data_IF_321396167857
#
_entry.id   IF_321396167857
#
_cell.length_a   1.000
_cell.length_b   1.000
_cell.length_c   1.000
_cell.angle_alpha   90.00
_cell.angle_beta   90.00
_cell.angle_gamma   90.00
#
_symmetry.space_group_name_H-M   'P 1'
#
loop_
_entity.id
_entity.type
_entity.pdbx_description
1 polymer ?
#
# COMPACT_ATOMS: atom_id res chain seq x y z
N UNK A 1 6.99 -33.88 -0.22
CA UNK A 1 7.57 -32.81 0.49
C UNK A 1 7.81 -31.30 0.02
N UNK A 2 7.97 -31.27 -1.40
CA UNK A 2 8.72 -29.81 -2.01
C UNK A 2 7.49 -29.22 -2.44
N UNK A 3 6.31 -29.67 -2.13
CA UNK A 3 5.28 -28.85 -2.90
C UNK A 3 4.53 -27.62 -2.49
N UNK A 4 4.85 -27.87 -0.94
CA UNK A 4 4.06 -26.86 -0.24
C UNK A 4 4.65 -25.84 -0.43
N UNK A 5 6.49 -25.88 -0.31
CA UNK A 5 7.42 -24.73 -0.06
C UNK A 5 7.00 -24.06 -1.52
N UNK A 6 6.95 -24.28 -2.51
CA UNK A 6 6.88 -24.12 -3.93
C UNK A 6 5.77 -23.03 -3.77
N UNK A 7 4.20 -23.09 -3.58
CA UNK A 7 2.94 -22.72 -3.65
C UNK A 7 3.53 -20.96 -2.14
N UNK A 8 4.81 -20.85 -1.34
CA UNK A 8 4.74 -19.59 -0.70
C UNK A 8 5.43 -18.66 -1.40
N UNK A 9 6.56 -18.83 -2.41
CA UNK A 9 7.38 -17.86 -2.75
C UNK A 9 6.58 -17.13 -3.84
N UNK A 10 5.63 -17.49 -4.73
CA UNK A 10 4.65 -16.44 -5.51
C UNK A 10 3.95 -15.46 -5.03
N UNK A 11 3.89 -14.65 -3.52
CA UNK A 11 3.07 -13.67 -3.21
C UNK A 11 3.73 -12.37 -2.56
N UNK A 12 5.21 -12.27 -2.41
CA UNK A 12 6.07 -11.70 -2.11
C UNK A 12 6.59 -10.26 -2.74
N UNK A 13 5.63 -9.41 -3.05
CA UNK A 13 6.24 -7.80 -3.36
C UNK A 13 6.46 -7.64 -2.17
N UNK A 14 8.06 -7.22 -2.13
CA UNK A 14 8.43 -5.75 -1.77
C UNK A 14 8.05 -5.15 -0.45
N UNK A 15 8.09 -6.22 0.96
CA UNK A 15 8.48 -5.30 1.92
C UNK A 15 9.64 -5.70 3.12
N UNK A 16 10.85 -4.62 2.30
CA UNK A 16 11.75 -4.82 2.83
C UNK A 16 11.90 -3.73 3.12
N UNK A 17 11.37 -2.45 3.66
CA UNK A 17 12.21 -1.55 4.01
C UNK A 17 10.87 -0.30 4.10
N UNK A 18 10.26 -0.33 5.65
CA UNK A 18 9.84 0.87 6.00
C UNK A 18 9.69 0.51 7.74
N UNK A 19 10.70 0.60 8.11
CA UNK A 19 10.93 0.76 9.70
C UNK A 19 9.81 2.41 9.58
N UNK A 20 8.56 1.93 9.80
CA UNK A 20 7.75 3.09 10.71
C UNK A 20 7.96 3.25 11.89
N UNK A 21 9.01 4.39 12.47
CA UNK A 21 9.08 4.76 13.64
C UNK A 21 7.81 5.21 14.39
N UNK A 22 6.87 4.41 14.85
CA UNK A 22 5.91 5.27 15.78
C UNK A 22 6.24 5.32 17.12
N UNK A 23 6.77 6.57 17.13
CA UNK A 23 7.13 7.36 18.62
C UNK A 23 5.24 7.02 19.46
N UNK A 24 5.52 6.08 20.55
CA UNK A 24 4.15 6.12 21.46
C UNK A 24 5.55 6.39 22.79
N UNK A 25 5.27 7.67 23.41
CA UNK A 25 5.96 8.11 24.59
C UNK A 25 4.61 7.31 25.41
N UNK A 26 5.16 7.22 27.17
CA UNK A 26 4.51 6.54 28.12
C UNK A 26 5.15 5.92 29.44
N UNK A 27 5.76 6.74 30.11
CA UNK A 27 6.03 6.59 31.35
C UNK A 27 5.09 5.09 31.85
N UNK A 28 5.86 4.14 32.77
CA UNK A 28 5.94 3.06 34.02
C UNK A 28 7.01 2.27 33.82
N UNK A 29 7.62 2.38 34.82
CA UNK A 29 8.64 1.37 35.02
C UNK A 29 8.04 0.50 36.27
N UNK A 30 7.02 -0.62 35.91
CA UNK A 30 6.78 -1.83 36.68
C UNK A 30 7.56 -2.42 37.25
N UNK A 31 8.24 -2.19 38.26
CA UNK A 31 8.63 -3.35 39.05
C UNK A 31 7.91 -4.76 39.26
N UNK A 32 8.51 -5.65 38.07
CA UNK A 32 7.43 -6.74 38.54
C UNK A 32 8.85 -7.43 39.50
N UNK A 33 8.02 -7.97 40.52
CA UNK A 33 8.25 -8.88 41.46
C UNK A 33 8.32 -9.54 41.19
N UNK A 34 9.76 -10.25 41.50
CA UNK A 34 9.80 -11.47 41.60
C UNK A 34 8.69 -12.41 43.00
N UNK A 35 8.09 -13.37 42.61
CA UNK A 35 7.52 -14.04 43.39
C UNK A 35 8.39 -14.60 44.06
N UNK A 36 8.05 -14.28 45.60
CA UNK A 36 8.74 -15.29 46.43
C UNK A 36 8.39 -16.91 46.63
N UNK A 37 9.07 -17.76 47.51
CA UNK A 37 8.93 -18.88 47.53
C UNK A 37 7.65 -19.11 48.51
N UNK A 38 7.69 -18.40 49.25
CA UNK A 38 6.30 -18.34 50.77
C UNK A 38 5.05 -18.11 49.42
N UNK A 39 5.18 -16.56 48.36
CA UNK A 39 3.99 -16.99 47.65
C UNK A 39 3.73 -17.74 46.67
N UNK A 40 4.69 -18.26 46.12
CA UNK A 40 4.34 -19.36 45.22
C UNK A 40 4.17 -20.94 46.22
N UNK A 41 4.30 -20.76 47.31
CA UNK A 41 3.46 -21.98 48.06
C UNK A 41 2.37 -22.09 48.49
N UNK A 42 1.51 -20.62 48.00
CA UNK A 42 0.13 -20.26 48.60
C UNK A 42 -0.70 -20.78 47.06
N UNK A 43 0.17 -21.34 45.92
CA UNK A 43 -0.92 -21.45 44.98
C UNK A 43 -1.51 -23.22 44.73
N UNK A 44 -2.65 -23.36 44.48
CA UNK A 44 -2.69 -25.03 44.37
C UNK A 44 -1.74 -25.56 43.27
N UNK A 45 -1.59 -27.03 43.57
CA UNK A 45 -0.95 -27.79 42.67
C UNK A 45 -1.31 -27.82 41.23
N UNK A 46 -2.58 -27.53 41.46
CA UNK A 46 -2.67 -27.03 40.24
C UNK A 46 -2.56 -26.16 39.24
N UNK A 47 -2.32 -24.79 39.66
CA UNK A 47 -1.77 -23.95 39.11
C UNK A 47 -0.10 -23.58 38.84
N UNK A 48 0.56 -24.99 39.77
CA UNK A 48 1.91 -24.86 39.54
C UNK A 48 1.80 -25.79 38.27
N UNK A 49 1.01 -26.18 37.77
CA UNK A 49 1.62 -27.00 36.02
C UNK A 49 1.01 -26.34 35.41
N UNK A 50 0.44 -25.07 35.41
CA UNK A 50 -0.03 -24.35 34.19
C UNK A 50 1.47 -23.38 34.31
N UNK A 51 2.16 -23.01 34.89
CA UNK A 51 3.78 -22.50 34.70
C UNK A 51 4.17 -23.34 33.27
N UNK A 52 4.98 -22.05 32.59
CA UNK A 52 5.77 -22.70 31.30
C UNK A 52 6.36 -23.54 31.96
N UNK A 53 6.32 -25.41 30.93
CA UNK A 53 7.36 -26.19 31.41
C UNK A 53 8.27 -25.89 30.98
N UNK A 54 9.87 -26.80 31.30
CA UNK A 54 10.72 -25.81 31.45
C UNK A 54 10.90 -25.50 29.67
N UNK A 55 11.55 -24.53 28.79
CA UNK A 55 11.55 -24.02 27.63
C UNK A 55 12.39 -25.48 26.58
N UNK A 56 11.74 -26.35 26.72
CA UNK A 56 12.10 -27.52 26.01
C UNK A 56 10.48 -27.61 25.31
N UNK A 57 9.83 -26.60 24.65
CA UNK A 57 9.39 -26.69 23.08
C UNK A 57 9.85 -27.16 22.24
N UNK A 58 9.13 -27.36 20.88
CA UNK A 58 9.63 -28.00 19.73
C UNK A 58 10.31 -26.59 18.87
N UNK A 59 11.75 -26.92 18.74
CA UNK A 59 11.81 -26.21 17.97
C UNK A 59 12.37 -26.72 16.99
N UNK A 60 12.60 -25.63 15.40
CA UNK A 60 12.48 -26.30 13.90
C UNK A 60 14.44 -26.00 13.85
N UNK A 61 14.20 -27.18 13.63
CA UNK A 61 15.84 -27.06 12.99
C UNK A 61 15.77 -26.64 11.60
N UNK A 62 16.71 -26.18 11.00
CA UNK A 62 17.11 -25.26 9.70
C UNK A 62 18.61 -25.78 9.44
N UNK A 63 19.12 -26.64 8.91
CA UNK A 63 20.48 -27.56 9.01
C UNK A 63 21.26 -27.39 10.51
N UNK A 64 22.12 -26.73 10.83
CA UNK A 64 22.66 -26.65 12.23
C UNK A 64 21.97 -25.53 12.67
N UNK A 65 20.99 -24.85 12.54
CA UNK A 65 20.41 -23.87 13.40
C UNK A 65 18.64 -23.82 13.70
N UNK A 66 18.68 -23.54 14.75
CA UNK A 66 17.38 -24.08 15.52
C UNK A 66 16.62 -22.64 15.43
N UNK A 67 15.51 -22.82 15.73
CA UNK A 67 14.69 -21.72 15.85
C UNK A 67 13.50 -21.66 16.58
N UNK A 68 13.25 -21.56 18.05
CA UNK A 68 12.91 -21.82 19.35
C UNK A 68 11.15 -20.91 19.02
N UNK A 69 10.18 -21.73 19.52
CA UNK A 69 8.93 -21.18 19.53
C UNK A 69 8.65 -20.26 19.99
N UNK A 70 9.90 -19.81 21.95
CA UNK A 70 9.35 -18.65 22.37
C UNK A 70 10.24 -17.47 21.94
N UNK A 71 11.14 -17.26 20.49
CA UNK A 71 11.99 -16.06 19.77
C UNK A 71 10.27 -15.80 18.85
N UNK A 72 9.67 -17.37 18.09
CA UNK A 72 9.09 -16.58 17.11
C UNK A 72 7.46 -15.75 17.97
N UNK A 73 6.96 -16.31 19.05
CA UNK A 73 6.37 -15.59 20.03
C UNK A 73 6.69 -14.45 20.21
N UNK A 74 7.72 -14.32 20.59
CA UNK A 74 8.07 -13.20 21.45
C UNK A 74 8.45 -11.75 20.19
N UNK A 75 8.62 -12.18 19.05
CA UNK A 75 8.38 -11.28 17.51
C UNK A 75 7.30 -10.68 17.66
N UNK A 76 6.03 -11.69 17.59
CA UNK A 76 4.77 -11.06 17.46
C UNK A 76 4.24 -10.88 18.66
N UNK A 77 4.69 -10.29 19.77
CA UNK A 77 4.33 -10.15 20.80
C UNK A 77 3.41 -8.84 20.57
N UNK A 78 3.65 -7.88 19.99
CA UNK A 78 2.73 -6.50 19.11
C UNK A 78 1.39 -6.69 18.60
N UNK A 79 1.76 -7.87 18.14
CA UNK A 79 1.04 -7.66 16.77
C UNK A 79 -0.14 -8.89 16.97
N UNK A 80 -0.15 -9.98 18.14
CA UNK A 80 -0.86 -11.04 18.22
C UNK A 80 -1.18 -10.96 20.21
N UNK A 81 -0.78 -10.22 20.33
CA UNK A 81 -1.48 -9.81 22.16
C UNK A 81 -2.69 -8.90 22.00
N UNK A 82 -3.37 -8.38 21.23
CA UNK A 82 -4.64 -7.37 21.24
C UNK A 82 -5.55 -8.43 20.19
N UNK A 83 -5.13 -8.73 19.21
CA UNK A 83 -6.15 -10.07 18.74
C UNK A 83 -6.34 -11.24 19.83
N UNK A 84 -5.54 -11.43 20.41
CA UNK A 84 -5.68 -12.78 21.29
C UNK A 84 -6.76 -12.66 22.40
N UNK A 85 -7.16 -11.48 22.58
CA UNK A 85 -7.98 -10.65 23.81
C UNK A 85 -9.58 -11.04 23.41
N UNK A 86 -10.26 -11.53 24.12
CA UNK A 86 -11.85 -11.66 23.98
C UNK A 86 -11.88 -12.78 22.41
N UNK A 87 -11.29 -13.24 22.01
CA UNK A 87 -11.82 -14.46 20.74
C UNK A 87 -11.60 -15.78 21.34
N UNK A 88 -12.22 -16.87 20.84
CA UNK A 88 -11.79 -18.27 20.46
C UNK A 88 -10.65 -18.60 20.01
N UNK A 89 -10.12 -19.81 20.67
CA UNK A 89 -8.86 -20.25 20.27
C UNK A 89 -8.84 -20.77 18.60
N UNK A 90 -10.02 -21.20 18.36
CA UNK A 90 -10.52 -21.36 16.62
C UNK A 90 -9.87 -20.35 15.71
N UNK A 91 -11.27 -19.15 16.22
CA UNK A 91 -11.06 -18.10 15.62
C UNK A 91 -9.20 -16.70 15.72
N UNK A 92 -8.72 -17.35 16.81
CA UNK A 92 -7.25 -16.70 16.71
C UNK A 92 -6.55 -17.59 16.09
N UNK A 93 -6.73 -18.45 15.78
CA UNK A 93 -5.85 -19.69 14.91
C UNK A 93 -5.89 -19.25 13.73
N UNK A 94 -7.11 -19.37 13.52
CA UNK A 94 -7.61 -19.23 11.72
C UNK A 94 -7.10 -17.72 11.49
N UNK A 95 -6.64 -16.57 12.39
CA UNK A 95 -6.52 -15.05 11.89
C UNK A 95 -4.76 -15.31 11.61
N UNK A 96 -4.38 -16.07 13.25
CA UNK A 96 -2.61 -15.40 13.71
C UNK A 96 -1.80 -16.56 13.12
N UNK A 97 -2.74 -17.84 12.55
CA UNK A 97 -1.50 -18.78 11.91
C UNK A 97 -0.96 -18.49 10.53
N UNK A 98 -1.36 -17.82 9.86
CA UNK A 98 -0.72 -17.03 8.60
C UNK A 98 0.15 -16.23 8.89
N UNK A 99 -0.05 -15.02 10.20
CA UNK A 99 1.19 -14.80 10.17
C UNK A 99 2.42 -15.09 11.26
N UNK A 100 2.49 -16.45 11.66
CA UNK A 100 2.83 -16.87 12.31
C UNK A 100 3.62 -17.97 11.26
N UNK A 101 3.38 -18.18 10.40
CA UNK A 101 3.89 -18.84 9.14
C UNK A 101 5.00 -17.96 8.61
N UNK A 102 4.65 -16.49 8.18
CA UNK A 102 5.02 -15.95 7.86
C UNK A 102 6.71 -15.19 8.54
N UNK A 103 6.41 -14.97 9.71
CA UNK A 103 7.21 -15.00 10.78
C UNK A 103 8.35 -15.99 11.08
N UNK A 104 7.79 -17.11 10.43
CA UNK A 104 8.68 -18.83 10.64
C UNK A 104 9.60 -18.62 9.40
N UNK A 105 8.87 -18.63 8.38
CA UNK A 105 9.47 -18.47 7.53
C UNK A 105 10.59 -16.88 7.05
N UNK A 106 10.24 -16.24 7.08
CA UNK A 106 11.16 -15.10 7.74
C UNK A 106 12.47 -15.60 7.94
N UNK A 107 12.36 -16.15 9.18
CA UNK A 107 13.28 -16.58 10.25
C UNK A 107 13.95 -17.56 9.31
N UNK A 108 13.44 -18.45 8.55
CA UNK A 108 14.08 -19.73 8.22
C UNK A 108 15.22 -19.65 6.76
N UNK A 109 14.32 -18.20 6.21
CA UNK A 109 15.33 -17.21 5.28
C UNK A 109 16.42 -16.54 5.53
N UNK A 110 16.10 -15.94 6.54
CA UNK A 110 17.29 -15.51 7.17
C UNK A 110 18.84 -15.86 7.86
N UNK A 111 17.90 -17.27 8.50
CA UNK A 111 19.03 -18.25 8.56
C UNK A 111 19.82 -19.07 7.90
N UNK A 112 18.91 -19.49 6.41
CA UNK A 112 19.45 -19.64 5.28
C UNK A 112 20.68 -19.08 4.08
N UNK A 113 20.29 -17.94 4.37
CA UNK A 113 20.46 -16.42 3.03
C UNK A 113 21.86 -16.38 4.12
N UNK A 114 21.98 -16.06 5.70
CA UNK A 114 23.51 -15.54 6.69
C UNK A 114 24.34 -17.27 6.23
N UNK A 115 23.60 -18.31 6.08
CA UNK A 115 24.51 -19.53 6.12
C UNK A 115 24.82 -19.70 4.60
N UNK A 116 24.15 -19.51 3.46
CA UNK A 116 24.73 -18.86 2.22
C UNK A 116 26.40 -17.99 1.92
N UNK A 117 25.79 -16.51 2.51
CA UNK A 117 26.32 -15.76 2.82
C UNK A 117 27.68 -16.30 3.48
N UNK A 118 28.08 -16.71 4.43
CA UNK A 118 28.96 -17.53 5.03
C UNK A 118 29.76 -18.44 4.34
N UNK A 119 29.21 -19.17 3.63
CA UNK A 119 29.56 -20.36 3.02
C UNK A 119 30.31 -19.85 1.88
N UNK A 120 30.07 -18.45 1.02
CA UNK A 120 30.88 -18.14 0.07
C UNK A 120 31.70 -16.72 0.10
N UNK A 121 31.49 -16.22 1.60
CA UNK A 121 32.31 -15.03 2.02
C UNK A 121 33.61 -15.37 1.41
N UNK A 122 34.53 -14.78 0.86
CA UNK A 122 36.38 -15.01 1.12
C UNK A 122 37.16 -14.62 2.36
N UNK A 123 38.22 -15.01 2.57
CA UNK A 123 38.92 -15.34 3.57
C UNK A 123 39.47 -13.85 4.10
N UNK A 124 39.10 -12.71 3.55
CA UNK A 124 39.61 -11.51 3.88
C UNK A 124 37.97 -10.44 4.17
N UNK A 125 37.06 -11.57 4.31
CA UNK A 125 36.31 -10.73 4.68
C UNK A 125 35.45 -10.01 5.51
N UNK A 126 36.31 -10.59 7.12
CA UNK A 126 36.01 -10.19 8.19
C UNK A 126 36.55 -8.99 8.66
N UNK A 127 37.88 -8.25 8.15
CA UNK A 127 38.10 -6.74 8.07
C UNK A 127 37.43 -5.65 7.54
N UNK A 128 37.11 -6.22 6.46
CA UNK A 128 35.89 -5.10 5.56
C UNK A 128 34.07 -5.37 6.44
N UNK A 129 34.14 -6.35 6.83
CA UNK A 129 32.77 -6.46 7.58
C UNK A 129 33.12 -5.52 8.66
N UNK A 130 33.81 -5.62 9.78
CA UNK A 130 34.55 -5.24 10.92
C UNK A 130 34.57 -3.51 10.32
N UNK A 131 34.79 -3.14 9.58
CA UNK A 131 34.80 -1.39 9.54
C UNK A 131 33.63 -0.84 8.89
N UNK A 132 33.24 -2.15 7.87
CA UNK A 132 31.63 -1.50 7.48
C UNK A 132 30.48 -1.50 8.54
N UNK A 133 30.49 -2.52 9.77
CA UNK A 133 29.72 -2.10 11.29
C UNK A 133 30.27 -1.20 11.88
N UNK A 134 31.32 -0.85 11.99
CA UNK A 134 32.20 0.27 12.53
C UNK A 134 31.00 2.04 11.91
N UNK A 135 31.19 1.76 10.86
CA UNK A 135 30.53 3.02 9.69
C UNK A 135 29.09 2.94 10.02
N UNK A 136 28.38 1.66 10.43
CA UNK A 136 27.02 1.75 10.69
C UNK A 136 26.93 2.19 12.50
N UNK A 137 27.71 1.86 13.30
CA UNK A 137 27.18 2.18 14.37
C UNK A 137 27.82 3.76 14.54
N UNK A 138 28.66 4.20 14.48
CA UNK A 138 28.82 5.45 13.84
C UNK A 138 27.38 6.68 12.95
N UNK A 139 27.05 5.64 12.42
CA UNK A 139 25.61 6.72 11.85
C UNK A 139 24.90 6.29 12.62
N UNK A 140 24.45 5.35 13.32
CA UNK A 140 23.51 5.17 13.85
C UNK A 140 23.83 5.99 15.22
N UNK A 141 24.70 6.54 15.95
CA UNK A 141 24.88 7.59 16.76
C UNK A 141 24.68 8.86 16.36
N UNK A 142 25.20 8.97 15.10
CA UNK A 142 24.95 10.38 14.68
C UNK A 142 23.52 10.44 14.39
N UNK A 143 22.67 9.78 13.75
CA UNK A 143 21.01 9.56 13.63
C UNK A 143 20.44 9.93 14.96
N UNK A 144 20.95 9.36 15.92
CA UNK A 144 20.70 9.91 17.25
C UNK A 144 20.97 11.51 17.93
N UNK A 145 21.56 12.34 16.71
CA UNK A 145 21.73 13.68 17.42
C UNK A 145 22.99 13.48 17.47
N UNK A 146 24.34 12.69 17.58
CA UNK A 146 25.54 12.42 18.12
C UNK A 146 25.46 12.20 19.36
N UNK A 147 23.95 11.60 20.14
CA UNK A 147 24.62 11.64 21.66
C UNK A 147 24.69 10.17 21.78
N UNK A 148 26.00 9.04 22.23
CA UNK A 148 25.75 8.03 22.44
C UNK A 148 24.60 7.05 23.64
N UNK A 149 24.76 8.14 24.58
CA UNK A 149 23.65 7.62 25.93
C UNK A 149 22.37 7.25 25.07
N UNK A 150 21.95 8.23 24.21
CA UNK A 150 20.21 8.58 23.56
C UNK A 150 20.83 7.16 22.51
N UNK A 151 21.57 7.10 22.18
CA UNK A 151 21.97 5.65 21.16
C UNK A 151 21.30 4.67 21.79
N UNK A 152 22.35 4.15 22.77
CA UNK A 152 22.11 2.96 23.56
C UNK A 152 20.63 3.33 24.42
N UNK A 153 20.24 4.05 24.78
CA UNK A 153 18.93 3.92 25.44
C UNK A 153 17.60 3.30 23.95
N UNK A 154 17.92 4.02 22.94
CA UNK A 154 17.23 3.61 21.86
C UNK A 154 17.53 1.95 21.54
N UNK A 155 18.71 1.48 21.55
CA UNK A 155 18.55 0.19 21.49
C UNK A 155 18.39 -0.65 22.52
N UNK A 156 18.55 -0.40 24.24
CA UNK A 156 18.05 -1.12 25.13
C UNK A 156 16.46 -0.93 25.12
N UNK A 157 15.72 -0.21 24.56
CA UNK A 157 14.58 -0.16 24.56
C UNK A 157 14.01 -1.38 23.34
N UNK A 158 14.94 -1.24 22.56
CA UNK A 158 14.64 -3.06 21.31
C UNK A 158 15.19 -4.03 22.09
N UNK A 159 15.40 -4.38 23.30
CA UNK A 159 15.98 -5.10 23.68
C UNK A 159 17.79 -5.54 23.72
N UNK A 160 18.41 -4.50 22.41
CA UNK A 160 19.74 -4.72 22.36
C UNK A 160 20.69 -4.06 23.02
N UNK A 161 21.75 -4.79 23.25
CA UNK A 161 22.95 -3.57 23.34
C UNK A 161 23.93 -3.49 22.55
N UNK A 162 25.12 -2.94 22.85
CA UNK A 162 25.94 -2.61 21.14
C UNK A 162 26.48 -3.95 21.12
N UNK A 163 26.76 -5.08 21.75
CA UNK A 163 27.30 -6.06 21.27
C UNK A 163 26.58 -6.94 20.65
N UNK A 164 24.84 -6.89 20.60
CA UNK A 164 24.15 -7.20 19.90
C UNK A 164 23.78 -6.18 18.71
N UNK A 165 24.05 -5.27 18.37
CA UNK A 165 23.86 -4.25 17.56
C UNK A 165 25.02 -4.55 16.03
N UNK A 166 26.18 -4.90 16.95
CA UNK A 166 27.59 -4.82 15.91
C UNK A 166 27.05 -6.37 15.59
N UNK A 167 26.42 -7.70 16.26
CA UNK A 167 26.37 -8.65 15.87
C UNK A 167 25.16 -9.13 14.55
N UNK A 168 24.17 -8.34 14.75
CA UNK A 168 22.85 -7.93 14.23
C UNK A 168 23.43 -7.14 12.53
N UNK A 169 24.05 -5.89 12.92
CA UNK A 169 25.09 -5.40 11.35
C UNK A 169 25.50 -6.33 10.47
N UNK A 170 26.54 -7.44 11.70
CA UNK A 170 28.02 -8.13 11.00
C UNK A 170 26.78 -8.38 9.56
N UNK A 171 26.01 -9.60 10.40
CA UNK A 171 25.16 -10.70 9.43
C UNK A 171 24.33 -10.15 8.79
N UNK A 172 23.72 -8.54 8.83
CA UNK A 172 22.84 -7.83 7.82
C UNK A 172 23.78 -7.91 6.41
N UNK A 173 24.78 -7.06 7.01
CA UNK A 173 25.84 -6.87 6.09
C UNK A 173 26.56 -7.70 5.22
N UNK A 174 26.93 -8.75 5.81
CA UNK A 174 27.41 -10.00 5.24
C UNK A 174 26.31 -10.69 3.90
N UNK A 175 25.24 -10.95 4.61
CA UNK A 175 23.70 -11.04 3.82
C UNK A 175 23.63 -9.87 2.72
N UNK A 176 23.77 -8.72 2.80
CA UNK A 176 23.73 -7.56 1.90
C UNK A 176 24.54 -7.99 0.92
N UNK A 177 26.05 -8.12 1.28
CA UNK A 177 26.95 -8.13 0.27
C UNK A 177 26.78 -9.88 -0.76
N UNK A 178 26.61 -10.32 -0.09
CA UNK A 178 26.24 -12.03 -0.79
C UNK A 178 24.64 -11.49 -1.79
N UNK A 179 23.60 -11.25 -1.62
CA UNK A 179 23.25 -10.62 -2.17
C UNK A 179 23.73 -10.20 -3.70
N UNK A 180 23.69 -8.95 -3.06
CA UNK A 180 24.23 -8.00 -4.02
C UNK A 180 25.32 -8.63 -5.04
N UNK A 181 25.96 -9.48 -4.69
CA UNK A 181 26.83 -10.48 -5.97
C UNK A 181 25.88 -11.26 -6.73
N UNK A 182 25.31 -12.27 -6.17
CA UNK A 182 24.50 -13.17 -6.80
C UNK A 182 23.23 -12.47 -7.58
N UNK A 183 23.13 -11.07 -7.28
CA UNK A 183 22.09 -10.09 -7.97
C UNK A 183 22.65 -9.47 -8.47
N UNK A 184 23.94 -9.71 -8.74
CA UNK A 184 24.67 -8.53 -10.28
C UNK A 184 24.13 -8.78 -11.58
N UNK A 185 23.48 -7.86 -12.29
CA UNK A 185 23.00 -7.75 -13.49
C UNK A 185 23.74 -7.07 -14.27
N UNK A 186 24.53 -8.13 -15.31
CA UNK A 186 25.12 -7.34 -16.50
C UNK A 186 24.30 -7.69 -17.24
N UNK A 187 23.14 -8.06 -17.65
CA UNK A 187 22.10 -7.98 -18.44
C UNK A 187 21.47 -7.11 -19.14
N UNK A 188 21.94 -5.80 -20.10
CA UNK A 188 20.55 -4.82 -20.17
C UNK A 188 18.71 -5.88 -20.33
N UNK A 189 18.22 -4.96 -19.89
CA UNK A 189 16.37 -5.07 -20.47
C UNK A 189 16.93 -5.03 -22.12
N UNK A 190 15.81 -5.98 -22.44
CA UNK A 190 15.91 -6.47 -23.86
C UNK A 190 14.42 -5.79 -24.68
N UNK A 191 14.87 -4.66 -25.41
CA UNK A 191 13.45 -4.53 -26.09
C UNK A 191 12.50 -5.58 -26.33
N UNK A 192 12.52 -6.73 -26.47
CA UNK A 192 11.18 -7.46 -26.73
C UNK A 192 10.90 -7.61 -24.81
N UNK A 193 11.51 -7.08 -23.79
CA UNK A 193 10.95 -7.58 -22.60
C UNK A 193 9.97 -6.47 -22.04
N UNK A 194 10.53 -5.30 -23.05
CA UNK A 194 9.20 -4.21 -22.54
C UNK A 194 8.29 -3.70 -23.48
N UNK A 195 8.45 -4.88 -24.93
CA UNK A 195 7.09 -4.81 -25.44
C UNK A 195 6.10 -5.66 -24.85
N UNK A 196 6.74 -6.67 -24.52
CA UNK A 196 5.74 -7.96 -23.75
C UNK A 196 5.13 -7.16 -22.46
N UNK A 197 6.34 -6.78 -21.62
CA UNK A 197 5.27 -6.07 -20.13
C UNK A 197 4.73 -4.99 -20.42
N UNK A 198 4.74 -3.82 -21.71
CA UNK A 198 3.51 -2.92 -22.30
C UNK A 198 2.26 -3.74 -22.73
N UNK A 199 2.47 -5.01 -23.57
CA UNK A 199 1.09 -5.68 -24.06
C UNK A 199 0.74 -6.35 -23.13
N UNK A 200 1.12 -6.61 -22.03
CA UNK A 200 0.97 -7.17 -20.61
C UNK A 200 0.01 -6.39 -19.79
N UNK A 201 0.17 -5.03 -19.69
CA UNK A 201 -0.73 -3.73 -18.97
C UNK A 201 -1.26 -2.87 -19.57
N UNK A 202 -1.18 -2.79 -21.11
CA UNK A 202 -1.63 -2.07 -21.83
C UNK A 202 -3.42 -1.47 -21.55
N UNK A 203 -3.99 -2.79 -21.81
CA UNK A 203 -5.72 -2.73 -21.42
C UNK A 203 -6.09 -2.47 -19.85
N UNK A 204 -5.27 -2.37 -18.91
CA UNK A 204 -5.38 -2.03 -17.85
C UNK A 204 -5.13 -0.90 -17.27
N UNK A 205 -3.57 -0.92 -16.70
CA UNK A 205 -3.06 0.37 -16.67
C UNK A 205 -2.87 1.60 -17.03
N UNK A 206 -2.65 1.67 -18.86
CA UNK A 206 -2.04 2.31 -19.55
C UNK A 206 -3.17 3.40 -20.55
N UNK A 207 -4.70 2.30 -20.24
CA UNK A 207 -5.86 3.47 -20.49
C UNK A 207 -6.32 4.64 -20.18
N UNK A 208 -5.72 5.91 -21.18
CA UNK A 208 -6.78 7.11 -20.26
C UNK A 208 -7.73 7.61 -20.72
N UNK A 209 -8.69 7.28 -19.97
CA UNK A 209 -10.33 8.16 -20.16
C UNK A 209 -10.46 9.26 -20.89
N UNK A 210 -11.73 9.28 -21.49
CA UNK A 210 -11.52 10.64 -22.05
C UNK A 210 -12.49 11.59 -21.38
N UNK A 211 -12.15 12.82 -21.52
CA UNK A 211 -12.63 13.93 -20.92
C UNK A 211 -13.08 14.99 -22.02
N UNK A 212 -14.05 15.88 -21.60
CA UNK A 212 -14.76 16.92 -22.36
C UNK A 212 -14.29 18.17 -21.35
N UNK A 213 -14.47 19.35 -21.73
CA UNK A 213 -14.69 20.22 -20.76
C UNK A 213 -15.13 21.55 -22.18
N UNK A 214 -16.41 21.76 -21.31
CA UNK A 214 -17.47 22.77 -21.71
C UNK A 214 -17.99 24.02 -20.97
N UNK A 215 -18.92 24.52 -21.78
CA UNK A 215 -19.40 25.86 -21.15
C UNK A 215 -20.95 25.42 -20.80
N UNK A 216 -21.15 25.94 -20.13
CA UNK A 216 -23.15 26.07 -19.74
C UNK A 216 -23.89 27.05 -20.00
N UNK A 217 -24.69 27.49 -20.20
CA UNK A 217 -25.73 28.30 -19.80
C UNK A 217 -26.95 27.73 -19.45
N UNK A 218 -27.31 28.05 -18.13
CA UNK A 218 -28.12 27.33 -17.29
C UNK A 218 -29.65 27.88 -17.23
N UNK A 219 -30.71 27.99 -17.55
CA UNK A 219 -31.63 28.55 -17.21
C UNK A 219 -32.71 27.88 -16.74
N UNK A 220 -33.25 28.41 -15.13
CA UNK A 220 -34.27 27.50 -14.53
C UNK A 220 -35.17 28.68 -14.44
N UNK A 221 -36.21 27.93 -14.63
CA UNK A 221 -37.91 28.69 -15.11
C UNK A 221 -38.21 29.40 -13.68
N UNK A 222 -38.24 28.48 -12.49
CA UNK A 222 -38.63 28.61 -11.23
C UNK A 222 -37.80 30.73 -11.13
N UNK A 223 -36.55 31.00 -11.74
CA UNK A 223 -35.73 31.97 -11.70
C UNK A 223 -36.16 33.20 -12.28
N UNK A 224 -36.76 33.19 -13.05
CA UNK A 224 -37.29 34.14 -14.08
C UNK A 224 -37.97 35.18 -13.78
N UNK A 225 -37.36 36.47 -14.28
CA UNK A 225 -38.13 37.29 -13.55
C UNK A 225 -39.30 37.76 -14.49
N UNK A 226 -40.47 38.83 -13.68
CA UNK A 226 -41.92 38.85 -14.77
C UNK A 226 -41.46 39.49 -15.79
N UNK A 227 -40.36 40.25 -16.23
CA UNK A 227 -39.92 41.25 -17.38
C UNK A 227 -39.96 40.00 -18.34
N UNK A 228 -38.86 38.56 -18.19
CA UNK A 228 -38.42 37.93 -18.89
C UNK A 228 -39.21 36.97 -19.50
N UNK A 229 -40.38 37.14 -18.71
CA UNK A 229 -42.07 35.83 -19.27
C UNK A 229 -42.53 36.84 -19.90
N UNK A 230 -42.84 37.99 -19.51
CA UNK A 230 -43.60 39.03 -20.79
C UNK A 230 -44.92 38.74 -20.14
N UNK A 231 -45.57 39.71 -20.77
CA UNK A 231 -47.00 39.63 -20.95
C UNK A 231 -47.82 38.27 -21.66
N UNK A 232 -46.72 37.36 -22.50
CA UNK A 232 -47.09 36.59 -23.83
C UNK A 232 -47.84 35.45 -23.19
N UNK A 233 -48.61 35.36 -21.90
CA UNK A 233 -49.18 34.05 -21.29
C UNK A 233 -48.52 33.31 -21.26
N UNK A 234 -47.31 32.98 -21.59
CA UNK A 234 -46.13 31.72 -21.82
C UNK A 234 -46.36 30.84 -20.27
N UNK A 235 -46.17 29.97 -19.79
CA UNK A 235 -45.33 29.58 -18.49
C UNK A 235 -44.25 29.69 -18.24
N UNK A 236 -43.58 29.51 -17.08
CA UNK A 236 -42.09 29.35 -16.80
C UNK A 236 -41.22 29.08 -17.94
N UNK A 237 -41.56 27.48 -17.90
CA UNK A 237 -40.48 26.33 -19.13
C UNK A 237 -40.70 26.85 -20.33
N UNK A 238 -41.83 27.62 -20.85
CA UNK A 238 -42.10 28.00 -21.95
C UNK A 238 -41.43 29.13 -22.45
N UNK A 239 -41.21 30.01 -21.34
CA UNK A 239 -40.46 31.57 -21.21
C UNK A 239 -39.03 30.89 -21.60
N UNK A 240 -38.51 30.03 -20.52
CA UNK A 240 -36.86 29.05 -20.27
C UNK A 240 -36.45 28.93 -21.58
N UNK A 241 -37.43 28.44 -22.50
CA UNK A 241 -37.12 27.84 -23.61
C UNK A 241 -37.31 28.16 -24.83
N UNK A 242 -37.48 29.79 -24.91
CA UNK A 242 -37.88 30.83 -25.81
C UNK A 242 -36.37 31.54 -25.17
N UNK A 243 -36.13 31.92 -24.60
CA UNK A 243 -35.19 32.70 -24.00
C UNK A 243 -33.65 31.81 -24.50
N UNK A 244 -34.15 30.65 -24.54
CA UNK A 244 -32.99 29.40 -24.85
C UNK A 244 -32.84 29.32 -26.10
N UNK A 245 -33.95 29.60 -26.82
CA UNK A 245 -33.49 29.42 -28.55
C UNK A 245 -32.66 30.74 -29.05
N UNK A 246 -33.41 32.19 -28.29
CA UNK A 246 -32.77 33.20 -28.75
C UNK A 246 -31.11 33.29 -28.41
N UNK A 247 -30.53 32.82 -27.40
CA UNK A 247 -29.42 32.56 -27.04
C UNK A 247 -28.85 31.75 -27.76
N UNK A 248 -29.07 30.64 -28.35
CA UNK A 248 -28.94 29.81 -29.29
C UNK A 248 -27.99 30.58 -30.78
N UNK A 249 -29.54 31.17 -31.25
CA UNK A 249 -29.56 32.10 -32.05
C UNK A 249 -28.55 33.23 -32.57
N UNK A 250 -28.50 34.40 -31.29
CA UNK A 250 -27.24 35.53 -30.62
C UNK A 250 -25.88 34.34 -30.91
N UNK A 251 -25.86 33.40 -30.44
CA UNK A 251 -24.32 32.87 -30.29
C UNK A 251 -24.02 32.10 -31.76
N UNK A 252 -25.13 31.29 -32.28
CA UNK A 252 -24.74 31.35 -33.91
C UNK A 252 -24.96 32.68 -34.84
N UNK A 253 -24.91 34.06 -34.29
CA UNK A 253 -24.42 34.69 -35.33
C UNK A 253 -23.07 35.46 -34.52
N UNK A 254 -22.24 34.92 -33.69
CA UNK A 254 -20.88 35.49 -33.48
C UNK A 254 -20.98 36.19 -32.18
N UNK A 255 -22.20 36.26 -30.86
CA UNK A 255 -21.96 36.80 -29.96
C UNK A 255 -21.35 35.88 -29.05
N UNK A 256 -20.81 36.38 -27.79
CA UNK A 256 -19.57 35.71 -27.17
C UNK A 256 -20.55 34.80 -26.29
N UNK A 257 -20.25 33.52 -25.96
CA UNK A 257 -20.91 32.34 -25.27
C UNK A 257 -20.26 33.03 -23.48
N UNK A 258 -19.24 33.32 -23.05
CA UNK A 258 -18.89 33.21 -22.08
C UNK A 258 -19.88 35.11 -21.47
N UNK A 259 -19.88 35.77 -22.18
CA UNK A 259 -20.37 37.09 -22.02
C UNK A 259 -21.89 37.01 -21.53
N UNK A 260 -22.79 35.82 -22.65
CA UNK A 260 -23.83 35.45 -22.69
C UNK A 260 -24.32 34.59 -21.03
N UNK A 261 -23.22 33.75 -21.12
CA UNK A 261 -23.66 33.16 -19.56
C UNK A 261 -23.51 33.71 -18.29
N UNK A 262 -22.36 34.99 -18.50
CA UNK A 262 -22.49 35.73 -16.88
C UNK A 262 -23.71 36.51 -16.94
N UNK A 263 -24.42 36.98 -18.37
CA UNK A 263 -25.61 37.54 -18.12
C UNK A 263 -27.33 37.05 -17.86
N UNK A 264 -27.04 35.90 -18.11
CA UNK A 264 -28.61 35.05 -18.36
C UNK A 264 -28.00 34.00 -17.65
N UNK A 265 -27.11 32.76 -16.89
CA UNK A 265 -26.89 31.85 -16.59
C UNK A 265 -27.28 31.80 -14.80
N UNK A 266 -28.04 30.52 -14.39
CA UNK A 266 -28.40 30.79 -13.62
C UNK A 266 -27.35 29.88 -12.26
N UNK A 267 -26.44 29.41 -13.22
CA UNK A 267 -25.67 28.49 -12.48
C UNK A 267 -24.23 29.06 -11.90
N UNK A 268 -23.44 28.72 -10.78
CA UNK A 268 -22.83 29.33 -9.99
C UNK A 268 -21.14 29.86 -10.98
N UNK A 269 -21.14 28.96 -12.05
CA UNK A 269 -19.71 28.92 -12.93
C UNK A 269 -20.37 30.52 -13.81
N UNK A 270 -21.68 31.02 -13.46
CA UNK A 270 -21.47 31.90 -14.77
C UNK A 270 -20.91 33.61 -14.36
N UNK A 271 -19.98 33.21 -13.28
CA UNK A 271 -19.31 34.66 -13.10
C UNK A 271 -17.82 34.09 -13.60
N UNK A 272 -17.50 32.93 -14.66
CA UNK A 272 -16.20 32.45 -15.10
C UNK A 272 -17.14 31.90 -16.66
N UNK A 273 -18.19 32.52 -17.19
CA UNK A 273 -18.65 32.54 -18.56
C UNK A 273 -19.01 31.05 -18.42
N UNK A 274 -19.15 30.44 -17.55
CA UNK A 274 -20.27 28.89 -17.49
C UNK A 274 -19.38 28.30 -17.87
N UNK A 275 -17.79 27.52 -17.41
CA UNK A 275 -17.23 27.10 -17.92
C UNK A 275 -16.81 26.07 -16.77
N UNK A 276 -17.25 24.88 -17.00
CA UNK A 276 -17.02 23.12 -16.38
C UNK A 276 -15.44 23.11 -16.73
N UNK A 277 -15.28 22.73 -15.22
CA UNK A 277 -13.66 21.78 -15.30
C UNK A 277 -14.01 20.61 -16.26
N UNK A 278 -13.02 20.02 -16.57
CA UNK A 278 -13.20 18.69 -17.65
C UNK A 278 -13.54 17.70 -17.00
N UNK A 279 -14.19 16.47 -17.09
CA UNK A 279 -14.96 15.82 -16.74
C UNK A 279 -14.91 14.75 -17.78
N UNK A 280 -14.32 13.46 -17.26
CA UNK A 280 -14.08 11.86 -17.41
C UNK A 280 -15.27 11.69 -18.23
N UNK A 281 -15.43 11.00 -19.31
CA UNK A 281 -16.57 10.69 -20.14
C UNK A 281 -16.80 8.83 -19.19
N UNK A 282 -17.91 8.29 -19.33
CA UNK A 282 -18.50 7.16 -19.55
C UNK A 282 -18.37 6.56 -17.93
N UNK A 283 -18.10 7.61 -17.20
CA UNK A 283 -18.09 7.13 -15.62
C UNK A 283 -19.41 7.76 -14.64
N UNK A 284 -20.53 8.55 -15.35
CA UNK A 284 -21.68 8.97 -14.97
C UNK A 284 -21.09 9.87 -14.17
N UNK A 285 -20.01 10.73 -13.92
CA UNK A 285 -19.51 12.02 -12.92
C UNK A 285 -20.44 13.13 -12.73
N UNK A 286 -21.34 13.31 -13.42
CA UNK A 286 -22.63 14.09 -13.04
C UNK A 286 -23.82 14.06 -12.69
N UNK A 287 -23.97 14.27 -11.41
CA UNK A 287 -25.15 13.82 -10.84
C UNK A 287 -26.66 14.82 -11.84
N UNK A 288 -27.58 14.37 -11.34
CA UNK A 288 -29.32 15.22 -11.94
C UNK A 288 -29.16 16.60 -11.77
N UNK A 289 -29.74 17.54 -12.16
CA UNK A 289 -30.54 17.70 -13.67
C UNK A 289 -28.85 17.67 -14.50
N UNK A 290 -27.54 17.77 -14.34
CA UNK A 290 -26.03 18.11 -15.02
C UNK A 290 -25.82 16.46 -16.18
N UNK A 291 -26.95 15.50 -15.44
CA UNK A 291 -26.36 14.39 -16.02
C UNK A 291 -26.60 13.94 -17.63
N UNK A 292 -27.11 14.78 -18.24
CA UNK A 292 -27.19 15.03 -19.39
C UNK A 292 -25.92 15.82 -20.15
N UNK A 293 -25.35 16.95 -19.43
CA UNK A 293 -24.83 17.37 -20.36
C UNK A 293 -23.45 16.85 -20.55
N UNK A 294 -22.84 15.23 -20.11
CA UNK A 294 -22.02 14.53 -20.27
C UNK A 294 -22.30 13.94 -21.68
N UNK A 295 -23.87 13.26 -21.65
CA UNK A 295 -24.15 12.98 -22.76
C UNK A 295 -23.85 13.91 -24.06
N UNK A 296 -24.68 15.07 -24.08
CA UNK A 296 -24.65 15.96 -25.23
C UNK A 296 -23.18 16.16 -25.44
N UNK A 297 -22.48 16.67 -24.96
CA UNK A 297 -20.78 17.02 -24.70
C UNK A 297 -20.26 16.04 -25.81
N UNK A 298 -20.12 14.64 -25.43
CA UNK A 298 -19.73 13.67 -26.02
C UNK A 298 -19.84 13.65 -27.45
N UNK A 299 -21.41 14.18 -28.31
CA UNK A 299 -21.64 14.21 -29.41
C UNK A 299 -21.20 15.36 -30.32
N UNK A 300 -20.49 16.63 -29.70
CA UNK A 300 -20.00 17.84 -30.10
C UNK A 300 -18.94 17.75 -30.56
N UNK A 301 -18.62 18.65 -31.57
CA UNK A 301 -16.82 19.01 -31.66
C UNK A 301 -16.32 19.90 -30.88
N UNK A 302 -15.55 20.37 -30.52
CA UNK A 302 -14.82 21.53 -29.97
C UNK A 302 -15.26 22.63 -30.97
N UNK A 303 -16.01 24.11 -30.17
CA UNK A 303 -16.73 25.01 -30.49
C UNK A 303 -18.70 24.61 -31.03
N UNK A 304 -18.74 23.32 -31.68
CA UNK A 304 -20.07 22.98 -31.42
C UNK A 304 -20.68 23.36 -30.07
N UNK A 305 -22.16 23.76 -30.43
CA UNK A 305 -23.09 24.06 -29.89
C UNK A 305 -24.06 23.13 -29.69
N UNK A 306 -24.47 22.44 -28.22
CA UNK A 306 -26.14 21.95 -28.39
C UNK A 306 -26.84 22.68 -26.93
N UNK A 307 -28.10 22.63 -27.61
CA UNK A 307 -29.52 23.31 -27.11
C UNK A 307 -30.51 23.73 -28.02
N UNK A 308 -31.54 24.21 -27.35
CA UNK A 308 -32.04 23.67 -26.15
C UNK A 308 -32.11 22.52 -24.91
N UNK A 309 -31.27 22.34 -24.46
CA UNK A 309 -31.70 20.80 -23.47
C UNK A 309 -32.35 20.63 -22.55
N UNK A 310 -33.64 20.49 -22.19
CA UNK A 310 -34.72 20.70 -21.22
C UNK A 310 -34.01 19.48 -20.13
N UNK A 311 -33.86 19.31 -18.78
CA UNK A 311 -33.53 18.55 -17.85
C UNK A 311 -34.37 18.80 -16.69
N UNK A 312 -35.00 18.09 -15.95
CA UNK A 312 -35.89 18.15 -14.67
C UNK A 312 -35.77 19.63 -14.15
N UNK A 313 -36.29 20.50 -14.88
CA UNK A 313 -36.69 21.56 -14.37
C UNK A 313 -35.35 22.63 -14.53
N UNK A 314 -34.37 22.53 -15.61
CA UNK A 314 -33.54 23.18 -16.22
C UNK A 314 -33.68 23.56 -17.79
N UNK A 315 -32.83 24.25 -18.16
CA UNK A 315 -32.76 24.47 -19.65
C UNK A 315 -31.23 25.14 -20.33
N UNK A 316 -30.48 23.62 -20.68
CA UNK A 316 -29.46 24.05 -20.77
C UNK A 316 -29.26 24.15 -22.05
N UNK A 317 -28.39 25.51 -22.49
CA UNK A 317 -27.01 25.52 -23.67
C UNK A 317 -25.49 24.70 -23.28
N UNK A 318 -25.12 24.13 -24.27
CA UNK A 318 -23.67 23.84 -23.86
C UNK A 318 -23.01 23.93 -24.91
N UNK A 319 -21.74 24.72 -24.69
CA UNK A 319 -20.58 24.90 -25.81
C UNK A 319 -19.73 23.90 -25.61
N UNK A 320 -19.24 23.15 -26.60
CA UNK A 320 -17.96 21.95 -25.76
C UNK A 320 -16.76 23.20 -26.45
N UNK A 321 -15.71 23.34 -25.49
CA UNK A 321 -14.21 24.06 -25.59
C UNK A 321 -13.34 22.90 -25.98
N UNK A 322 -12.74 21.24 -25.23
CA UNK A 322 -11.89 20.68 -25.97
C UNK A 322 -12.84 19.22 -25.78
N UNK A 323 -12.21 18.38 -26.56
CA UNK A 323 -12.81 17.11 -26.34
C UNK A 323 -11.41 16.15 -26.20
N UNK A 324 -10.96 15.05 -25.45
CA UNK A 324 -9.78 13.82 -25.44
C UNK A 324 -10.84 12.89 -25.85
N UNK A 325 -10.23 12.07 -26.43
CA UNK A 325 -10.48 10.87 -26.48
C UNK A 325 -9.94 9.75 -25.53
N UNK A 326 -10.90 8.86 -24.71
CA UNK A 326 -10.28 7.86 -24.60
C UNK A 326 -9.22 7.06 -25.36
N UNK A 327 -7.97 6.79 -25.03
CA UNK A 327 -6.91 5.63 -25.64
C UNK A 327 -6.36 5.03 -24.67
N UNK A 328 -5.09 4.61 -25.02
CA UNK A 328 -4.11 4.03 -24.35
C UNK A 328 -2.60 4.82 -24.38
N UNK A 329 -1.17 5.08 -23.45
CA UNK A 329 -0.84 5.58 -23.52
C UNK A 329 0.42 4.88 -24.53
N UNK A 330 0.62 5.53 -25.59
CA UNK A 330 2.12 4.95 -26.48
C UNK A 330 3.20 4.45 -25.92
N UNK A 331 3.40 2.98 -26.39
CA UNK A 331 4.98 2.77 -25.88
C UNK A 331 5.96 3.92 -25.64
N UNK A 332 6.20 4.69 -26.72
CA UNK A 332 7.43 5.43 -26.62
C UNK A 332 7.43 6.60 -25.54
N UNK A 333 5.69 6.68 -24.50
CA UNK A 333 5.51 7.88 -24.03
C UNK A 333 5.58 7.09 -22.47
N UNK A 334 5.63 5.96 -21.97
CA UNK A 334 5.72 5.13 -21.20
C UNK A 334 7.50 4.52 -21.01
N UNK A 335 7.96 4.37 -22.19
CA UNK A 335 9.19 3.66 -22.87
C UNK A 335 10.39 3.29 -21.29
N UNK A 336 10.66 4.36 -20.90
CA UNK A 336 10.88 4.47 -19.70
C UNK A 336 11.06 4.38 -18.10
N UNK A 337 9.58 4.03 -18.39
CA UNK A 337 9.02 4.06 -16.79
C UNK A 337 8.93 2.49 -16.64
N UNK A 338 8.82 1.90 -17.89
CA UNK A 338 8.90 0.57 -17.93
C UNK A 338 9.84 0.10 -17.89
N UNK A 339 11.17 0.53 -18.41
CA UNK A 339 12.73 0.56 -18.26
C UNK A 339 12.63 -0.14 -17.17
N UNK A 340 12.41 0.81 -15.50
CA UNK A 340 12.64 0.56 -14.42
C UNK A 340 11.89 -0.26 -13.69
N UNK A 341 10.62 -0.55 -14.40
CA UNK A 341 9.23 -1.48 -13.51
C UNK A 341 9.91 -2.88 -13.90
N UNK A 342 10.45 -3.78 -15.19
CA UNK A 342 11.13 -4.61 -15.73
C UNK A 342 12.39 -4.73 -15.48
N UNK A 343 12.98 -3.72 -14.89
CA UNK A 343 14.42 -4.30 -14.07
C UNK A 343 14.13 -4.72 -12.54
N UNK A 344 13.15 -4.09 -11.93
CA UNK A 344 12.88 -4.65 -10.88
C UNK A 344 12.27 -5.71 -10.95
N UNK A 345 11.69 -6.38 -11.94
CA UNK A 345 10.73 -7.34 -12.21
C UNK A 345 11.78 -8.29 -11.72
N UNK A 346 12.30 -8.25 -13.47
CA UNK A 346 13.66 -8.71 -13.43
C UNK A 346 14.62 -9.39 -12.24
N UNK A 347 14.93 -8.60 -11.59
CA UNK A 347 15.73 -8.35 -10.44
C UNK A 347 14.94 -9.48 -8.95
N UNK A 348 13.52 -8.89 -9.29
CA UNK A 348 12.86 -10.26 -8.12
C UNK A 348 13.05 -11.37 -8.28
N UNK A 349 12.79 -11.23 -9.97
CA UNK A 349 12.38 -12.73 -10.13
C UNK A 349 13.89 -13.63 -10.16
N UNK A 350 15.00 -12.84 -10.10
CA UNK A 350 16.17 -13.92 -9.58
C UNK A 350 16.41 -14.24 -8.40
N UNK A 351 15.95 -13.10 -7.59
CA UNK A 351 16.15 -13.08 -5.77
C UNK A 351 14.88 -14.41 -5.83
N UNK A 352 13.58 -14.48 -5.95
CA UNK A 352 13.02 -15.31 -5.61
C UNK A 352 13.90 -17.02 -6.65
N UNK A 353 14.46 -17.03 -7.69
CA UNK A 353 15.12 -18.47 -8.12
C UNK A 353 16.44 -18.25 -7.17
N UNK A 354 17.09 -17.66 -6.88
CA UNK A 354 17.96 -17.32 -5.47
C UNK A 354 17.86 -18.40 -4.23
N UNK A 355 16.34 -17.81 -3.60
CA UNK A 355 15.87 -18.32 -2.53
C UNK A 355 15.15 -19.84 -3.03
N UNK A 356 14.82 -20.09 -4.07
CA UNK A 356 14.22 -21.57 -4.22
C UNK A 356 15.31 -22.75 -4.44
N UNK A 357 16.27 -21.72 -4.62
CA UNK A 357 17.32 -23.28 -4.74
C UNK A 357 17.82 -23.51 -3.47
N UNK A 358 18.41 -22.01 -2.63
CA UNK A 358 18.48 -22.11 -1.11
C UNK A 358 17.68 -22.99 -0.12
N UNK A 359 16.64 -22.95 -0.07
CA UNK A 359 15.48 -23.69 0.43
C UNK A 359 15.08 -25.22 0.13
N UNK A 360 15.19 -25.12 -1.75
CA UNK A 360 15.33 -26.71 -1.95
C UNK A 360 16.70 -27.92 -1.39
N UNK A 361 17.62 -27.07 -0.89
CA UNK A 361 19.02 -27.26 -0.28
C UNK A 361 18.64 -27.35 0.80
N UNK A 362 17.70 -26.92 1.44
CA UNK A 362 18.09 -26.75 2.98
C UNK A 362 17.19 -28.32 3.93
N UNK A 363 17.70 -28.73 4.87
CA UNK A 363 16.63 -29.35 5.71
C UNK A 363 16.21 -29.06 6.77
N UNK A 364 15.07 -28.86 6.78
CA UNK A 364 13.61 -28.73 7.02
C UNK A 364 12.73 -29.35 7.57
N UNK A 365 12.53 -29.91 8.91
CA UNK A 365 11.21 -30.97 9.15
C UNK A 365 10.21 -30.11 9.92
N UNK A 366 8.93 -30.90 9.90
CA UNK A 366 7.78 -30.11 10.76
C UNK A 366 7.46 -29.01 10.54
N UNK A 367 7.61 -27.85 9.69
CA UNK A 367 7.49 -26.74 9.91
C UNK A 367 6.03 -26.63 10.07
N UNK A 368 5.28 -26.96 9.27
CA UNK A 368 3.89 -26.81 9.77
C UNK A 368 3.49 -27.45 11.23
N UNK A 369 3.92 -28.30 11.58
CA UNK A 369 3.48 -28.80 13.40
C UNK A 369 4.08 -27.89 14.26
N UNK A 370 5.57 -27.20 13.86
CA UNK A 370 6.18 -25.79 14.71
C UNK A 370 5.47 -24.27 14.52
N UNK A 371 4.62 -24.28 13.74
CA UNK A 371 3.76 -23.05 13.03
C UNK A 371 2.47 -23.32 14.10
N UNK A 372 1.96 -24.02 14.09
CA UNK A 372 0.42 -24.39 14.71
C UNK A 372 0.53 -24.85 15.57
N UNK A 373 2.35 -25.11 16.52
CA UNK A 373 2.62 -24.89 18.32
C UNK A 373 3.08 -23.25 18.56
N UNK A 374 3.67 -22.73 17.81
CA UNK A 374 4.16 -21.55 18.33
C UNK A 374 2.34 -20.05 18.17
N UNK A 375 1.48 -20.78 17.39
CA UNK A 375 0.37 -20.03 17.04
C UNK A 375 -0.74 -20.48 18.50
N UNK A 376 -0.34 -21.72 18.73
CA UNK A 376 -1.01 -22.36 20.15
C UNK A 376 -0.85 -21.79 21.47
N UNK A 377 0.86 -21.76 21.50
CA UNK A 377 1.61 -20.73 22.49
C UNK A 377 1.31 -19.17 22.95
N UNK A 378 0.99 -18.75 21.34
CA UNK A 378 1.24 -16.99 21.22
C UNK A 378 -0.21 -16.99 22.17
N UNK A 379 -1.69 -17.97 21.67
CA UNK A 379 -3.12 -17.78 22.19
C UNK A 379 -2.41 -18.34 23.90
N UNK A 380 -1.98 -19.61 23.97
CA UNK A 380 -1.80 -19.61 25.43
C UNK A 380 -1.63 -18.08 26.63
N UNK A 381 -0.29 -17.45 25.85
CA UNK A 381 0.40 -16.89 26.49
C UNK A 381 -0.49 -15.16 26.59
N UNK A 382 -0.92 -14.58 25.82
CA UNK A 382 -1.42 -13.67 25.51
C UNK A 382 -3.19 -13.82 25.75
N UNK A 383 -3.75 -14.34 25.61
CA UNK A 383 -5.49 -14.44 26.06
C UNK A 383 -5.52 -14.41 27.55
N UNK A 384 -4.13 -14.42 28.37
CA UNK A 384 -4.56 -14.18 29.85
C UNK A 384 -5.03 -13.25 30.17
N UNK A 385 -6.43 -12.75 30.42
CA UNK A 385 -7.16 -11.79 31.12
C UNK A 385 -6.44 -11.27 31.95
N UNK A 386 -5.82 -9.98 32.27
CA UNK A 386 -5.71 -10.10 33.78
C UNK A 386 -6.70 -9.93 34.79
N UNK A 387 -7.09 -10.56 35.61
CA UNK A 387 -8.32 -10.82 36.50
C UNK A 387 -7.95 -9.74 37.06
N UNK A 388 -8.66 -8.61 37.19
CA UNK A 388 -8.91 -7.45 38.19
C UNK A 388 -9.25 -8.08 39.54
#
# INVERSE_FOLDING_TARGET
MNGHIRRLVGRFGLWVFLLVVIGVGGCGADKKGKFTDEQMAQFPLATRYNLPGPSGGMALNVNTETITVEEVVKLLKGTLEVPAKNVSAESFQIRARPLVEDTVREKVIDILLYQQAKSKASENIDEALDKAVEMEVNRFVSDSGNNYAQAQASLSGRGLDWKGYRDFQRKFLLVQSYISVELKDDKPVMHIDLVEYYDSIKDTRLRTEGSVEFRVIDIIPERLTAEQIGDSGQTRPEAALRIARELVERIGKGEDFAELAKKYSNDLRATVGGLWRPIETGKGALAKPFDVLETEAVKLEPEQIAGPIAAEGHVFILRLESKKAAGEKSFAEVQKQLENEVKLIKKKQRYDKMLDKIIAQADIQNLDQFVDQCTAEAYRRYRIIEVK
#
